data_IF_864454840685
#
_entry.id   IF_864454840685
#
_cell.length_a   1.000
_cell.length_b   1.000
_cell.length_c   1.000
_cell.angle_alpha   90.00
_cell.angle_beta   90.00
_cell.angle_gamma   90.00
#
_symmetry.space_group_name_H-M   'P 1'
#
loop_
_entity.id
_entity.type
_entity.pdbx_description
1 polymer ?
#
# COMPACT_ATOMS: atom_id res chain seq x y z
N UNK A 1 -4.18 -26.75 0.58
CA UNK A 1 -4.53 -25.68 0.28
C UNK A 1 -3.42 -24.74 -0.80
N UNK A 2 -3.60 -25.17 -2.42
CA UNK A 2 -2.84 -24.21 -3.05
C UNK A 2 -3.30 -23.08 -2.81
N UNK A 3 -2.49 -22.31 -2.36
CA UNK A 3 -2.91 -20.23 -2.02
C UNK A 3 -3.07 -19.96 -3.42
N UNK A 4 -4.95 -19.33 -3.14
CA UNK A 4 -5.11 -18.25 -4.42
C UNK A 4 -4.76 -16.98 -4.26
N UNK A 5 -3.48 -17.09 -4.49
CA UNK A 5 -2.87 -15.83 -5.20
C UNK A 5 -1.71 -15.73 -5.93
N UNK A 6 -2.25 -14.43 -6.70
CA UNK A 6 -1.83 -14.01 -7.79
C UNK A 6 -0.65 -13.05 -7.90
N UNK A 7 0.20 -13.47 -8.29
CA UNK A 7 1.79 -12.29 -8.26
C UNK A 7 1.08 -11.07 -9.66
N UNK A 8 1.53 -9.90 -8.54
CA UNK A 8 1.12 -8.89 -8.99
C UNK A 8 2.06 -7.39 -9.15
N UNK A 9 2.79 -7.17 -10.13
CA UNK A 9 3.54 -5.91 -10.35
C UNK A 9 3.54 -4.72 -9.98
N UNK A 10 3.63 -3.80 -9.06
CA UNK A 10 3.42 -2.62 -8.78
C UNK A 10 4.73 -1.42 -8.85
N UNK A 11 5.02 -0.08 -9.20
CA UNK A 11 6.04 0.38 -9.25
C UNK A 11 5.74 1.26 -7.67
N UNK A 12 6.63 1.33 -6.58
CA UNK A 12 6.41 2.47 -5.44
C UNK A 12 6.93 3.57 -5.57
N UNK A 13 6.48 4.30 -4.59
CA UNK A 13 7.71 5.65 -4.42
C UNK A 13 8.45 5.20 -3.70
N UNK A 14 9.70 5.21 -3.71
CA UNK A 14 11.18 4.27 -3.11
C UNK A 14 11.08 5.12 -1.83
N UNK A 15 11.09 6.21 -1.37
CA UNK A 15 11.04 6.59 0.21
C UNK A 15 9.99 6.37 1.10
N UNK A 16 8.76 5.61 0.32
CA UNK A 16 7.85 5.18 1.21
C UNK A 16 8.26 3.80 1.19
N UNK A 17 8.49 3.42 0.40
CA UNK A 17 8.73 1.50 0.54
C UNK A 17 9.87 1.62 1.45
N UNK A 18 11.44 2.55 1.32
CA UNK A 18 12.04 2.47 2.32
C UNK A 18 11.30 2.94 4.06
N UNK A 19 10.36 3.85 3.92
CA UNK A 19 9.92 3.92 5.89
C UNK A 19 9.17 2.68 5.60
N UNK A 20 8.53 2.25 5.01
CA UNK A 20 7.77 0.91 5.47
C UNK A 20 8.33 0.31 6.13
N UNK A 21 9.85 -0.41 5.35
CA UNK A 21 10.40 -1.45 5.62
C UNK A 21 11.26 -1.14 7.21
N UNK A 22 11.53 0.14 7.29
CA UNK A 22 12.27 0.56 8.69
C UNK A 22 11.10 0.21 9.68
N UNK A 23 10.00 0.92 9.71
CA UNK A 23 8.72 0.67 10.41
C UNK A 23 8.45 -0.44 10.84
N UNK A 24 8.45 -1.55 9.85
CA UNK A 24 7.89 -2.86 9.89
C UNK A 24 9.20 -4.00 10.75
N UNK A 25 10.60 -3.28 10.48
CA UNK A 25 11.16 -4.69 10.48
C UNK A 25 11.13 -5.45 11.98
N UNK A 26 10.51 -4.94 13.51
CA UNK A 26 10.60 -5.56 14.37
C UNK A 26 8.89 -6.19 14.43
N UNK A 27 8.12 -5.81 13.10
CA UNK A 27 7.09 -6.49 12.83
C UNK A 27 6.46 -7.41 12.24
N UNK A 28 5.74 -8.34 12.17
CA UNK A 28 5.45 -9.29 11.09
C UNK A 28 4.45 -8.81 9.78
N UNK A 29 4.52 -8.07 9.90
CA UNK A 29 3.91 -7.19 8.50
C UNK A 29 4.44 -7.21 7.76
N UNK A 30 4.03 -7.43 6.45
CA UNK A 30 4.62 -7.53 5.19
C UNK A 30 4.13 -6.59 4.35
N UNK A 31 4.15 -6.29 3.37
CA UNK A 31 3.95 -5.54 2.28
C UNK A 31 2.62 -6.51 1.60
N UNK A 32 2.63 -7.51 1.39
CA UNK A 32 1.91 -8.35 0.91
C UNK A 32 0.41 -8.53 1.78
N UNK A 33 0.95 -8.89 2.92
CA UNK A 33 0.02 -8.61 4.81
C UNK A 33 -0.82 -7.29 3.76
N UNK A 34 -0.16 -6.18 4.38
CA UNK A 34 -0.96 -4.49 3.84
C UNK A 34 -1.95 -4.77 2.67
N UNK A 35 -0.93 -5.09 1.65
CA UNK A 35 -1.77 -4.94 0.28
C UNK A 35 -2.88 -5.68 0.47
N UNK A 36 -3.35 -7.44 0.74
CA UNK A 36 -4.32 -8.14 1.19
C UNK A 36 -5.38 -7.08 1.77
N UNK A 37 -4.65 -6.64 2.81
CA UNK A 37 -5.85 -6.23 4.10
C UNK A 37 -6.33 -4.63 3.33
N UNK A 38 -5.80 -4.00 2.66
CA UNK A 38 -6.04 -2.73 2.39
C UNK A 38 -7.01 -2.87 1.32
N UNK A 39 -6.50 -4.19 0.11
CA UNK A 39 -7.93 -4.25 -0.64
C UNK A 39 -9.20 -4.99 0.06
N UNK A 40 -9.43 -5.65 0.57
CA UNK A 40 -10.23 -6.37 1.53
C UNK A 40 -11.09 -5.13 2.54
N UNK A 41 -10.54 -3.93 2.66
CA UNK A 41 -10.93 -2.83 3.43
C UNK A 41 -11.51 -1.88 2.46
N UNK A 42 -10.90 -1.69 1.16
CA UNK A 42 -11.39 -1.07 0.48
C UNK A 42 -12.48 -1.46 -0.07
N UNK A 43 -12.52 -2.80 -0.64
CA UNK A 43 -14.07 -3.04 -0.90
C UNK A 43 -15.04 -3.55 0.02
N UNK A 44 -14.68 -3.05 1.32
CA UNK A 44 -15.91 -3.92 1.89
C UNK A 44 -16.39 -1.96 2.86
N UNK A 45 -15.67 -1.15 3.23
CA UNK A 45 -15.66 -0.28 3.58
C UNK A 45 -15.63 1.14 2.98
N UNK A 46 -16.89 1.76 2.84
CA UNK A 46 -17.09 2.72 1.57
C UNK A 46 -15.81 4.33 2.53
N UNK A 47 -15.98 4.56 3.75
CA UNK A 47 -15.16 5.73 4.24
C UNK A 47 -13.67 5.13 4.35
N UNK A 48 -13.49 4.13 4.12
CA UNK A 48 -12.31 3.87 3.66
C UNK A 48 -11.61 3.92 2.46
N UNK A 49 -12.42 3.60 1.55
CA UNK A 49 -12.48 3.75 -0.10
C UNK A 49 -12.40 5.22 -0.24
N UNK A 50 -13.14 6.31 -0.03
CA UNK A 50 -13.23 7.56 -0.08
C UNK A 50 -12.11 8.20 0.51
N UNK A 51 -11.66 7.87 2.02
CA UNK A 51 -10.30 7.97 2.22
C UNK A 51 -9.17 8.21 1.21
N UNK A 52 -9.14 6.89 0.37
CA UNK A 52 -7.96 6.52 -0.30
C UNK A 52 -8.21 7.47 -1.41
N UNK A 53 -9.24 6.95 -2.60
CA UNK A 53 -9.81 7.85 -3.49
C UNK A 53 -9.15 9.87 -3.24
N UNK A 54 -9.46 10.03 -2.19
CA UNK A 54 -9.67 11.76 -1.89
C UNK A 54 -8.00 12.08 -1.26
N UNK A 55 -6.91 11.22 -1.02
CA UNK A 55 -5.96 11.58 -0.57
C UNK A 55 -5.07 12.58 -1.41
N UNK A 56 -4.33 13.24 -1.24
CA UNK A 56 -3.71 14.20 -2.19
C UNK A 56 -2.26 14.59 -1.77
N UNK A 57 -2.04 13.59 -0.37
CA UNK A 57 -0.91 13.89 0.36
C UNK A 57 0.34 13.33 -0.35
N UNK A 58 0.23 12.09 -1.12
CA UNK A 58 0.93 11.37 -2.13
C UNK A 58 1.10 11.79 -3.36
N UNK A 59 1.56 13.00 -3.37
CA UNK A 59 2.33 13.95 -4.16
C UNK A 59 3.54 13.64 -4.66
N UNK A 60 4.26 12.92 -6.13
CA UNK A 60 5.50 12.80 -6.29
C UNK A 60 5.83 13.95 -6.42
N UNK A 61 6.37 14.81 -5.41
CA UNK A 61 7.26 15.92 -5.57
C UNK A 61 8.22 15.80 -6.54
N UNK A 62 8.16 16.29 -7.69
CA UNK A 62 8.91 16.40 -9.06
C UNK A 62 9.05 17.64 -9.03
N UNK A 63 9.75 18.38 -8.31
CA UNK A 63 11.11 19.45 -9.00
C UNK A 63 11.47 18.75 -10.14
N UNK A 64 10.89 18.84 -10.96
CA UNK A 64 11.45 18.72 -12.43
C UNK A 64 10.63 18.99 -13.64
N UNK A 65 10.28 20.47 -13.52
CA UNK A 65 10.33 21.39 -14.99
C UNK A 65 11.49 21.93 -15.15
#
# INVERSE_FOLDING_TARGET
MKDNIKLTSVKLIKGLYDNFKVKTVNSEMSLQKLTNRALDLYLQEEKFREKIETSKNLSISGSNF
#
